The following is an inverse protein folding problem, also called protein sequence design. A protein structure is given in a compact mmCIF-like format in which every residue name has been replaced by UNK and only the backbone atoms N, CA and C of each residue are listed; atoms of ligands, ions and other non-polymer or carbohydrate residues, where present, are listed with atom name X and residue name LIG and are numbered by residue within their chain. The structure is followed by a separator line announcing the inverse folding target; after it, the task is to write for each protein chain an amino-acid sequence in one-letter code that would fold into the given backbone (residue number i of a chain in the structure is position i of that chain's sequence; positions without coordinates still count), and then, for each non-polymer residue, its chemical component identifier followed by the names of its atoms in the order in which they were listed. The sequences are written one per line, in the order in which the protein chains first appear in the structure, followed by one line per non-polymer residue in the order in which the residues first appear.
data_IF_384594508847
#
_entry.id   IF_384594508847
#
_cell.length_a   1.000
_cell.length_b   1.000
_cell.length_c   1.000
_cell.angle_alpha   90.00
_cell.angle_beta   90.00
_cell.angle_gamma   90.00
#
_symmetry.space_group_name_H-M   'P 1'
#
loop_
_entity.id
_entity.type
_entity.pdbx_description
1 polymer ?
#
# COMPACT_ATOMS: atom_id res chain seq x y z
N UNK A 1 -17.14 -5.23 8.87
CA UNK A 1 -17.67 -5.87 6.72
C UNK A 1 -17.96 -7.31 7.55
N UNK A 2 -19.02 -7.79 7.02
CA UNK A 2 -19.16 -9.38 7.00
C UNK A 2 -19.76 -9.61 5.45
N UNK A 3 -19.34 -10.66 5.13
CA UNK A 3 -19.56 -11.09 3.92
C UNK A 3 -21.06 -11.14 3.33
N UNK A 4 -22.49 -11.08 4.04
CA UNK A 4 -23.34 -11.13 3.26
C UNK A 4 -23.25 -9.55 2.97
N UNK A 5 -22.73 -8.48 4.09
CA UNK A 5 -23.23 -6.90 3.55
C UNK A 5 -22.12 -6.47 2.78
N UNK A 6 -21.01 -6.89 2.38
CA UNK A 6 -19.67 -6.55 1.31
C UNK A 6 -20.74 -7.12 -0.34
N UNK A 7 -19.56 -6.11 -1.02
CA UNK A 7 -20.58 -5.86 -2.47
C UNK A 7 -19.64 -5.43 -3.45
N UNK A 8 -19.67 -6.33 -4.24
CA UNK A 8 -18.95 -6.31 -5.62
C UNK A 8 -18.96 -4.56 -6.04
N UNK A 9 -17.67 -3.82 -6.47
CA UNK A 9 -18.10 -2.41 -6.28
C UNK A 9 -17.56 -1.75 -5.12
N UNK A 10 -17.78 -2.53 -3.93
CA UNK A 10 -17.69 -1.44 -2.88
C UNK A 10 -15.87 -0.91 -2.57
N UNK A 11 -16.26 0.07 -2.63
CA UNK A 11 -14.44 0.75 -2.30
C UNK A 11 -14.31 1.21 -0.89
N UNK A 12 -13.00 1.63 -1.29
CA UNK A 12 -12.29 2.57 0.39
C UNK A 12 -11.10 2.95 -0.01
N UNK A 13 -10.92 4.24 0.23
CA UNK A 13 -10.13 5.28 -0.02
C UNK A 13 -9.47 5.77 1.16
N UNK A 14 -7.91 6.30 1.09
CA UNK A 14 -7.94 6.75 2.26
C UNK A 14 -6.37 7.49 1.56
N UNK A 15 -6.25 9.10 1.71
CA UNK A 15 -5.29 9.90 1.45
C UNK A 15 -4.26 9.73 2.85
N UNK A 16 -2.74 9.59 3.02
CA UNK A 16 -1.71 9.53 3.87
C UNK A 16 -1.30 10.98 3.89
N UNK A 17 -0.75 11.41 4.72
CA UNK A 17 0.23 12.62 5.39
C UNK A 17 1.61 12.88 3.87
N UNK A 18 1.58 13.46 3.89
CA UNK A 18 2.67 13.93 2.67
C UNK A 18 3.99 12.97 3.21
N UNK A 19 4.93 12.45 2.29
CA UNK A 19 5.84 11.47 3.01
C UNK A 19 7.13 12.66 3.23
N UNK A 20 7.96 12.35 4.41
CA UNK A 20 8.91 13.23 4.57
C UNK A 20 9.78 12.47 4.40
N UNK A 21 11.36 12.80 4.87
CA UNK A 21 12.65 11.79 4.76
C UNK A 21 12.87 11.38 6.40
N UNK A 22 12.38 11.82 7.22
CA UNK A 22 12.03 11.22 8.68
C UNK A 22 11.15 9.98 9.03
N UNK A 23 10.17 9.65 7.68
CA UNK A 23 9.16 8.76 7.76
C UNK A 23 9.93 7.48 7.14
N UNK A 24 11.19 7.98 6.02
CA UNK A 24 11.80 6.87 5.55
C UNK A 24 12.90 6.54 6.06
N UNK A 25 13.40 7.57 7.09
CA UNK A 25 14.34 6.76 8.17
C UNK A 25 13.99 6.22 9.66
N UNK A 26 12.58 6.39 9.56
CA UNK A 26 11.73 5.69 10.69
C UNK A 26 11.34 3.74 10.13
N UNK A 27 11.06 4.48 8.74
CA UNK A 27 11.05 2.99 7.98
C UNK A 27 12.00 2.08 7.90
N UNK A 28 13.12 2.76 7.30
CA UNK A 28 14.58 2.04 7.39
C UNK A 28 15.22 1.16 8.67
N UNK A 29 14.69 2.14 9.83
CA UNK A 29 15.20 1.21 11.08
C UNK A 29 14.00 0.66 11.43
N UNK A 30 13.16 0.15 11.10
CA UNK A 30 12.02 -0.48 11.70
C UNK A 30 11.95 -1.98 10.56
N UNK A 31 12.36 -1.43 8.81
CA UNK A 31 12.87 -2.74 8.01
C UNK A 31 13.85 -3.02 8.17
N UNK A 32 15.24 -2.07 8.80
CA UNK A 32 16.03 -3.03 8.47
C UNK A 32 16.33 -2.64 7.13
N UNK A 33 16.07 -2.05 5.94
CA UNK A 33 16.44 -1.59 4.58
C UNK A 33 17.43 -0.27 4.40
N UNK A 34 18.24 -0.24 5.04
CA UNK A 34 19.20 0.60 5.07
C UNK A 34 19.60 1.39 3.86
N UNK A 35 19.42 1.29 2.68
CA UNK A 35 20.07 1.31 1.73
C UNK A 35 19.91 3.16 1.00
N UNK A 36 21.00 3.68 0.91
CA UNK A 36 21.27 4.71 0.74
C UNK A 36 20.50 5.73 -0.12
N UNK A 37 19.97 5.43 -0.82
CA UNK A 37 19.05 5.46 -1.69
C UNK A 37 17.85 6.49 -0.99
N UNK A 38 17.60 5.76 0.04
CA UNK A 38 16.68 6.26 0.90
C UNK A 38 16.38 7.40 1.66
N UNK A 39 17.93 7.75 2.18
CA UNK A 39 18.54 8.45 3.42
C UNK A 39 19.34 9.45 3.05
N UNK A 40 20.19 9.14 1.33
CA UNK A 40 21.58 9.88 1.55
C UNK A 40 21.30 10.50 0.06
N UNK A 41 21.09 12.29 0.29
CA UNK A 41 20.73 13.04 -1.01
C UNK A 41 22.30 12.85 -2.33
N UNK A 42 23.42 12.33 -1.78
CA UNK A 42 24.70 12.58 -2.36
C UNK A 42 24.83 11.37 -3.00
N UNK A 43 24.20 10.21 -2.51
CA UNK A 43 24.17 9.17 -2.94
C UNK A 43 22.89 9.31 -4.52
N UNK A 44 21.90 9.84 -3.88
CA UNK A 44 20.70 9.81 -4.99
C UNK A 44 21.19 10.62 -6.20
N UNK A 45 22.02 11.48 -5.99
CA UNK A 45 22.45 12.76 -7.20
C UNK A 45 23.24 11.99 -7.93
N UNK A 46 24.50 11.41 -7.42
CA UNK A 46 25.17 10.79 -7.88
C UNK A 46 24.79 9.51 -9.07
N UNK A 47 23.46 8.87 -9.23
CA UNK A 47 22.88 7.84 -10.03
C UNK A 47 21.58 8.76 -10.47
N UNK A 48 21.46 10.16 -10.04
CA UNK A 48 20.74 11.00 -11.54
C UNK A 48 19.20 11.28 -10.56
N UNK A 49 19.32 10.93 -9.64
CA UNK A 49 17.68 11.47 -8.98
C UNK A 49 17.43 12.53 -8.02
N UNK A 50 16.80 12.91 -8.50
CA UNK A 50 16.41 14.23 -7.80
C UNK A 50 16.70 14.61 -6.38
N UNK A 51 15.76 13.76 -5.83
CA UNK A 51 16.63 13.35 -4.53
C UNK A 51 16.34 11.94 -3.53
N UNK A 52 16.46 11.43 -2.52
CA UNK A 52 16.25 10.14 -1.79
C UNK A 52 14.71 10.32 -2.24
N UNK A 53 14.27 8.97 -2.43
CA UNK A 53 12.99 8.30 -2.52
C UNK A 53 12.43 6.88 -1.62
N UNK A 54 11.23 7.02 -1.37
CA UNK A 54 10.22 6.25 -0.51
C UNK A 54 10.81 4.89 -0.69
N UNK A 55 10.81 3.86 0.56
CA UNK A 55 10.74 2.42 0.40
C UNK A 55 9.46 1.77 -0.29
N UNK A 56 9.55 1.33 -1.56
CA UNK A 56 8.22 0.63 -2.26
C UNK A 56 7.56 -0.34 -1.14
N UNK A 57 8.06 -1.04 0.13
CA UNK A 57 7.52 -1.47 1.43
C UNK A 57 6.89 -0.87 1.80
N UNK A 58 7.89 0.47 2.27
CA UNK A 58 6.82 1.67 2.65
C UNK A 58 5.20 1.84 2.22
N UNK A 59 5.20 1.89 1.14
CA UNK A 59 3.87 2.14 0.33
C UNK A 59 3.22 0.92 -0.15
N UNK A 60 3.58 -0.68 0.26
CA UNK A 60 2.89 -1.62 -0.02
C UNK A 60 2.21 -1.53 1.55
N UNK A 61 3.06 -1.53 2.60
CA UNK A 61 2.70 -1.25 4.13
C UNK A 61 1.23 -1.03 4.43
N UNK A 62 1.40 0.40 3.57
CA UNK A 62 0.24 1.50 3.42
C UNK A 62 -1.06 1.13 3.11
N UNK A 63 -0.98 0.62 1.73
CA UNK A 63 -1.75 -0.18 1.33
C UNK A 63 -2.27 -1.82 2.24
N UNK A 64 -1.83 -1.86 2.60
CA UNK A 64 -1.89 -3.15 3.46
C UNK A 64 -2.79 -2.76 4.67
N UNK A 65 -2.43 -1.90 5.19
CA UNK A 65 -3.32 -0.78 6.89
C UNK A 65 -4.84 -0.69 6.01
N UNK A 66 -4.92 -0.09 4.64
CA UNK A 66 -6.46 0.16 4.65
C UNK A 66 -7.17 -0.88 4.02
N UNK A 67 -6.79 -2.02 3.82
CA UNK A 67 -7.00 -3.46 3.68
C UNK A 67 -7.56 -3.73 5.24
N UNK A 68 -6.36 -4.47 5.88
CA UNK A 68 -6.60 -4.34 7.28
C UNK A 68 -7.87 -3.78 8.54
N UNK A 69 -7.46 -2.46 7.88
CA UNK A 69 -8.82 -1.15 8.53
C UNK A 69 -10.17 -1.17 8.08
N UNK A 70 -10.13 -2.18 6.80
CA UNK A 70 -11.69 -2.10 6.41
C UNK A 70 -12.19 -3.82 7.11
N UNK A 71 -11.32 -4.73 6.57
CA UNK A 71 -11.63 -5.90 7.01
C UNK A 71 -11.22 -6.42 8.43
N UNK A 72 -10.44 -6.33 9.06
CA UNK A 72 -9.79 -6.57 10.24
C UNK A 72 -8.31 -6.91 10.38
N UNK A 73 -7.80 -6.97 11.97
CA UNK A 73 -6.96 -7.17 11.45
C UNK A 73 -6.03 -8.46 11.49
N UNK A 74 -7.18 -9.78 11.19
CA UNK A 74 -6.47 -10.72 11.02
C UNK A 74 -6.80 -11.24 9.40
N UNK A 75 -7.86 -10.35 8.83
CA UNK A 75 -8.17 -10.73 7.51
C UNK A 75 -7.37 -11.28 6.43
N UNK A 76 -6.29 -10.29 6.32
CA UNK A 76 -5.41 -10.72 5.41
C UNK A 76 -4.87 -12.05 5.01
N UNK A 77 -5.21 -13.16 4.04
CA UNK A 77 -4.71 -13.79 3.25
C UNK A 77 -3.76 -13.81 2.46
N UNK A 78 -3.98 -13.07 1.44
CA UNK A 78 -3.10 -12.88 0.71
C UNK A 78 -2.93 -10.86 -0.23
N UNK A 79 -1.74 -10.81 -0.48
CA UNK A 79 -1.63 -9.20 -0.58
C UNK A 79 0.01 -9.85 -1.60
N UNK A 80 -0.48 -9.04 -2.81
CA UNK A 80 0.43 -9.04 -3.92
C UNK A 80 0.35 -7.69 -4.50
N UNK A 81 1.21 -7.02 -4.81
CA UNK A 81 1.55 -5.70 -5.56
C UNK A 81 2.97 -5.86 -6.63
N UNK A 82 2.79 -4.73 -7.57
CA UNK A 82 3.61 -4.12 -8.72
C UNK A 82 4.44 -2.83 -8.15
N UNK A 83 5.57 -2.37 -7.88
CA UNK A 83 6.03 -1.46 -7.61
C UNK A 83 6.26 -0.71 -9.34
N UNK A 84 5.89 0.52 -9.45
CA UNK A 84 5.44 0.88 -10.97
C UNK A 84 6.41 2.06 -10.81
N UNK A 85 6.37 2.67 -10.31
CA UNK A 85 7.51 3.91 -9.55
C UNK A 85 7.46 4.54 -8.35
N UNK A 86 8.64 5.16 -8.34
CA UNK A 86 9.51 5.74 -7.10
C UNK A 86 8.31 6.92 -6.35
N UNK A 87 8.51 6.83 -4.97
CA UNK A 87 7.62 7.93 -4.58
C UNK A 87 8.83 8.64 -3.56
N UNK A 88 8.58 10.40 -3.47
CA UNK A 88 9.04 11.23 -3.26
C UNK A 88 9.21 12.11 -2.02
N UNK A 89 9.64 12.49 -1.39
CA UNK A 89 9.41 13.55 -0.28
C UNK A 89 8.66 14.61 -0.46
N UNK A 90 7.50 14.74 0.21
CA UNK A 90 6.42 15.60 -0.24
C UNK A 90 5.38 15.06 -1.20
N UNK A 91 5.39 13.84 -1.45
CA UNK A 91 4.46 13.12 -2.16
C UNK A 91 2.96 12.69 -1.11
N UNK A 92 2.04 12.71 -1.54
CA UNK A 92 0.55 12.67 -0.74
C UNK A 92 -0.03 11.30 -1.32
N UNK A 93 0.11 10.17 -0.99
CA UNK A 93 -0.18 8.72 -1.82
C UNK A 93 -1.88 8.57 -1.03
N UNK A 94 -2.53 8.57 -2.04
CA UNK A 94 -4.20 7.79 -1.39
C UNK A 94 -3.96 6.20 -2.26
N UNK A 95 -4.55 5.33 -1.82
CA UNK A 95 -4.78 4.23 -1.71
C UNK A 95 -6.15 3.87 -1.69
N UNK A 96 -6.70 3.42 -3.20
CA UNK A 96 -7.92 2.72 -3.05
C UNK A 96 -8.17 1.30 -3.20
N UNK A 97 -8.81 0.67 -2.29
CA UNK A 97 -9.07 -0.63 -2.42
C UNK A 97 -10.43 -0.62 -3.03
N UNK A 98 -10.58 -1.58 -3.79
CA UNK A 98 -12.11 -1.95 -4.88
C UNK A 98 -12.54 -3.35 -4.25
N UNK A 99 -13.46 -3.54 -4.11
CA UNK A 99 -13.97 -5.31 -3.91
C UNK A 99 -14.21 -5.70 -5.76
N UNK A 100 -13.65 -6.62 -6.06
CA UNK A 100 -13.56 -7.82 -7.37
C UNK A 100 -14.48 -8.64 -7.34
N UNK A 101 -14.53 -9.19 -6.28
CA UNK A 101 -14.76 -10.58 -6.13
C UNK A 101 -15.15 -11.20 -4.34
N UNK A 102 -16.17 -12.20 -4.48
CA UNK A 102 -16.52 -12.76 -3.51
C UNK A 102 -16.51 -14.48 -3.62
N UNK A 103 -15.90 -14.80 -3.09
CA UNK A 103 -16.04 -16.53 -2.91
C UNK A 103 -16.25 -17.52 -1.45
N UNK A 104 -16.51 -18.53 -1.38
CA UNK A 104 -15.93 -19.39 -0.19
C UNK A 104 -15.19 -20.49 -0.34
N UNK A 105 -14.04 -20.30 0.13
CA UNK A 105 -13.15 -21.55 -0.09
C UNK A 105 -12.86 -22.05 1.24
N UNK A 106 -12.56 -23.35 1.12
CA UNK A 106 -11.96 -24.14 2.32
C UNK A 106 -12.36 -23.58 3.83
N UNK A 107 -13.43 -23.45 3.82
CA UNK A 107 -14.63 -22.61 4.84
C UNK A 107 -14.58 -21.37 4.79
N UNK A 108 -13.95 -20.61 4.71
CA UNK A 108 -13.62 -19.03 4.82
C UNK A 108 -14.69 -18.56 3.78
N UNK A 109 -15.42 -17.30 4.26
CA UNK A 109 -15.78 -16.19 3.61
C UNK A 109 -14.69 -15.30 2.60
N UNK A 110 -14.18 -15.53 1.98
CA UNK A 110 -13.23 -14.68 1.06
C UNK A 110 -13.83 -13.65 -0.31
N UNK A 111 -12.95 -12.14 0.19
CA UNK A 111 -13.04 -11.32 -0.21
C UNK A 111 -12.15 -10.96 -1.61
N UNK A 112 -12.01 -10.76 -2.55
CA UNK A 112 -10.98 -10.11 -3.43
C UNK A 112 -11.09 -8.73 -3.65
N UNK A 113 -9.58 -7.91 -3.68
CA UNK A 113 -10.06 -6.76 -3.84
C UNK A 113 -8.92 -6.70 -4.99
N UNK A 114 -9.06 -5.04 -5.73
CA UNK A 114 -7.77 -4.56 -6.35
C UNK A 114 -7.46 -3.59 -5.43
N UNK A 115 -6.23 -3.21 -5.39
CA UNK A 115 -5.25 -1.66 -5.11
C UNK A 115 -4.83 -1.11 -5.94
N UNK A 116 -4.58 -0.15 -5.50
CA UNK A 116 -3.59 1.10 -6.15
C UNK A 116 -3.36 2.84 -5.26
N UNK A 117 -2.06 3.14 -5.22
CA UNK A 117 -1.51 3.73 -4.47
C UNK A 117 -0.89 4.35 -5.73
N UNK A 118 -1.46 5.94 -5.69
CA UNK A 118 -1.29 7.25 -6.76
C UNK A 118 -0.43 8.83 -5.83
N UNK A 119 -0.35 9.02 -6.42
CA UNK A 119 0.31 10.53 -6.04
C UNK A 119 -0.91 11.38 -6.08
N UNK A 120 -0.76 12.51 -5.86
CA UNK A 120 -1.34 14.02 -5.71
C UNK A 120 -1.48 14.29 -7.39
N UNK A 121 -0.72 13.92 -8.13
CA UNK A 121 -0.87 14.16 -9.83
C UNK A 121 -1.47 12.83 -10.56
N UNK A 122 -2.05 11.94 -9.70
CA UNK A 122 -2.29 10.58 -10.06
C UNK A 122 -1.61 9.44 -10.51
N UNK A 123 -0.21 9.99 -10.61
CA UNK A 123 0.68 8.80 -10.62
C UNK A 123 1.06 7.97 -9.51
N UNK A 124 0.48 6.45 -10.28
CA UNK A 124 0.28 5.42 -9.75
C UNK A 124 1.90 4.47 -9.28
N UNK A 125 2.36 4.15 -7.95
CA UNK A 125 3.55 4.01 -7.34
C UNK A 125 3.61 2.09 -7.45
N UNK A 126 2.05 2.21 -6.89
CA UNK A 126 1.47 0.39 -6.68
C UNK A 126 0.11 0.29 -7.14
N UNK A 127 0.19 -0.84 -7.98
CA UNK A 127 -1.11 -1.49 -7.99
C UNK A 127 -1.34 -3.10 -8.05
N UNK A 128 -1.70 -3.67 -7.52
CA UNK A 128 -2.11 -5.07 -6.85
C UNK A 128 -3.60 -5.29 -6.18
N UNK A 129 -3.83 -6.25 -6.02
CA UNK A 129 -4.74 -7.15 -4.88
C UNK A 129 -3.95 -7.91 -3.63
N UNK A 130 -5.36 -8.10 -3.24
CA UNK A 130 -5.44 -8.63 -2.04
C UNK A 130 -6.57 -9.69 -1.62
N UNK A 131 -6.61 -10.89 -0.81
CA UNK A 131 -7.61 -11.40 -0.57
C UNK A 131 -8.22 -11.29 1.41
N UNK A 132 -9.24 -11.05 1.54
CA UNK A 132 -9.46 -10.86 2.84
C UNK A 132 -10.49 -11.77 3.15
N UNK A 133 -10.42 -12.88 4.25
CA UNK A 133 -11.38 -13.28 4.87
C UNK A 133 -11.92 -12.55 5.75
N UNK A 134 -13.50 -12.77 5.87
CA UNK A 134 -14.39 -11.91 6.83
C UNK A 134 -15.39 -12.76 7.26
N UNK A 135 -16.23 -12.36 8.45
CA UNK A 135 -17.23 -12.68 8.80
C UNK A 135 -18.22 -13.47 7.99
N UNK A 136 -19.52 -14.12 8.50
CA UNK A 136 -20.81 -14.81 7.89
C UNK A 136 -21.52 -13.21 8.34
#
# INVERSE_FOLDING_TARGET
MTYSTVQVGDQRTEEFPALTRTMFVRYAGASGDFNPMHHDDTIAAQVGNPSVFGHGMLSMGLAARVVKDWFGPEAIRRLQVRFAKQVWPGDVLTCTVVVTGKREEAGEHLVDVDLTVANQDGVQSVAGSATAAVGG
#
